data_IF_190530341994
#
_entry.id   IF_190530341994
#
_cell.length_a   1.000
_cell.length_b   1.000
_cell.length_c   1.000
_cell.angle_alpha   90.00
_cell.angle_beta   90.00
_cell.angle_gamma   90.00
#
_symmetry.space_group_name_H-M   'P 1'
#
loop_
_entity.id
_entity.type
_entity.pdbx_description
1 polymer ?
#
# COMPACT_ATOMS: atom_id res chain seq x y z
N UNK A 1 -7.24 -15.37 -8.87
CA UNK A 1 -7.10 -15.36 -7.43
C UNK A 1 -7.44 -14.37 -6.38
N UNK A 2 -7.41 -13.31 -6.87
CA UNK A 2 -7.67 -11.95 -5.69
C UNK A 2 -9.48 -12.06 -6.11
N UNK A 3 -10.08 -12.22 -6.83
CA UNK A 3 -11.56 -12.20 -6.84
C UNK A 3 -11.96 -13.06 -5.67
N UNK A 4 -11.32 -14.36 -6.04
CA UNK A 4 -11.88 -15.52 -5.35
C UNK A 4 -11.41 -15.48 -4.16
N UNK A 5 -10.48 -14.75 -3.53
CA UNK A 5 -10.04 -14.38 -2.27
C UNK A 5 -11.12 -13.62 -1.62
N UNK A 6 -11.67 -12.79 -2.37
CA UNK A 6 -12.48 -11.94 -1.85
C UNK A 6 -13.87 -12.11 -1.33
N UNK A 7 -13.86 -13.92 -2.52
CA UNK A 7 -15.50 -13.84 -1.99
C UNK A 7 -15.77 -15.37 -0.95
N UNK A 8 -14.05 -15.52 -0.91
CA UNK A 8 -13.78 -16.78 0.54
C UNK A 8 -13.80 -15.69 1.97
N UNK A 9 -13.17 -14.90 1.63
CA UNK A 9 -13.30 -13.40 2.82
C UNK A 9 -14.54 -12.90 2.79
N UNK A 10 -15.26 -13.31 2.23
CA UNK A 10 -16.60 -12.33 2.21
C UNK A 10 -16.50 -11.03 2.56
N UNK A 11 -15.70 -10.71 1.27
CA UNK A 11 -15.72 -9.57 0.97
C UNK A 11 -14.95 -8.64 1.50
N UNK A 12 -13.93 -9.11 2.54
CA UNK A 12 -12.72 -8.50 3.52
C UNK A 12 -11.60 -8.07 2.83
N UNK A 13 -11.41 -8.66 1.89
CA UNK A 13 -10.28 -8.35 1.40
C UNK A 13 -9.48 -7.03 0.60
N UNK A 14 -8.36 -6.80 1.27
CA UNK A 14 -7.63 -5.25 0.73
C UNK A 14 -6.83 -6.29 -0.45
N UNK A 15 -6.46 -5.31 -1.54
CA UNK A 15 -5.51 -6.02 -2.53
C UNK A 15 -4.56 -4.93 -2.47
N UNK A 16 -3.52 -5.45 -1.99
CA UNK A 16 -1.99 -4.99 -1.56
C UNK A 16 -1.28 -4.81 -3.26
N UNK A 17 -0.70 -4.02 -3.96
CA UNK A 17 0.21 -4.16 -5.02
C UNK A 17 1.17 -3.02 -5.37
N UNK A 18 2.53 -3.13 -5.66
CA UNK A 18 3.34 -2.47 -5.32
C UNK A 18 4.48 -2.78 -7.14
N UNK A 19 5.04 -1.81 -7.27
CA UNK A 19 6.44 -2.23 -8.16
C UNK A 19 7.26 -3.44 -8.37
N UNK A 20 7.14 -3.90 -7.17
CA UNK A 20 8.24 -5.31 -6.75
C UNK A 20 9.69 -4.80 -6.61
N UNK A 21 10.30 -5.46 -6.64
CA UNK A 21 11.67 -5.16 -6.45
C UNK A 21 12.34 -4.46 -8.05
N UNK A 22 12.65 -3.52 -7.75
CA UNK A 22 13.43 -2.42 -8.96
C UNK A 22 15.08 -2.20 -8.63
N UNK A 23 15.69 -1.53 -9.63
CA UNK A 23 17.38 -1.20 -9.82
C UNK A 23 17.22 0.18 -9.32
N UNK A 24 17.45 -0.30 -7.62
CA UNK A 24 17.16 1.22 -6.87
C UNK A 24 18.75 1.18 -6.30
N UNK A 25 19.43 1.87 -6.51
CA UNK A 25 20.41 2.58 -5.51
C UNK A 25 20.48 3.07 -4.57
N UNK A 26 20.18 2.39 -3.29
CA UNK A 26 20.51 3.20 -2.34
C UNK A 26 21.37 2.71 -0.83
N UNK A 27 20.57 2.90 0.26
CA UNK A 27 21.67 2.69 1.43
C UNK A 27 20.55 1.16 2.10
N UNK A 28 21.34 -0.09 1.85
CA UNK A 28 20.95 -1.16 2.38
C UNK A 28 21.56 -1.87 3.15
N UNK A 29 21.91 -1.04 4.10
CA UNK A 29 22.76 -1.92 5.02
C UNK A 29 22.05 -2.71 5.90
N UNK A 30 21.13 -2.39 6.18
CA UNK A 30 19.42 -3.22 6.95
C UNK A 30 19.90 -4.32 6.50
N UNK A 31 20.20 -4.17 5.47
CA UNK A 31 19.57 -5.73 4.35
C UNK A 31 21.28 -6.50 3.97
N UNK A 32 22.44 -5.99 4.73
CA UNK A 32 23.59 -7.41 4.05
C UNK A 32 24.78 -6.26 3.09
N UNK A 33 23.73 -4.77 3.11
CA UNK A 33 24.55 -4.07 1.76
C UNK A 33 24.22 -3.80 0.43
N UNK A 34 23.65 -5.26 0.26
CA UNK A 34 22.88 -5.25 -1.20
C UNK A 34 21.31 -5.12 -1.14
N UNK A 35 20.95 -4.79 -2.62
CA UNK A 35 19.69 -4.73 -2.85
C UNK A 35 18.90 -5.87 -2.54
N UNK A 36 18.08 -6.49 -1.65
CA UNK A 36 17.71 -7.64 -1.29
C UNK A 36 16.76 -8.23 -3.24
N UNK A 37 16.29 -7.05 -3.54
CA UNK A 37 15.43 -7.47 -4.89
C UNK A 37 16.68 -7.86 -5.85
N UNK A 38 17.64 -7.91 -5.80
CA UNK A 38 18.38 -8.15 -6.79
C UNK A 38 18.42 -9.69 -6.89
N UNK A 39 18.94 -10.37 -5.27
CA UNK A 39 18.93 -11.70 -5.34
C UNK A 39 17.59 -12.64 -5.69
N UNK A 40 16.49 -12.15 -5.18
CA UNK A 40 15.18 -12.51 -5.47
C UNK A 40 14.77 -12.56 -7.03
N UNK A 41 15.20 -11.74 -7.54
CA UNK A 41 14.56 -11.16 -8.98
C UNK A 41 15.54 -12.36 -10.04
N UNK A 42 17.12 -12.39 -9.54
CA UNK A 42 17.81 -13.39 -10.48
C UNK A 42 17.78 -14.93 -9.84
N UNK A 43 16.98 -14.74 -8.64
CA UNK A 43 16.75 -16.83 -8.03
C UNK A 43 16.02 -17.11 -9.09
N UNK A 44 14.77 -15.97 -9.41
CA UNK A 44 13.11 -16.53 -9.99
C UNK A 44 13.52 -15.99 -11.65
N UNK A 45 14.72 -15.78 -12.17
CA UNK A 45 14.96 -15.63 -13.80
C UNK A 45 13.79 -14.30 -14.00
N UNK A 46 13.65 -13.27 -13.00
CA UNK A 46 12.92 -12.35 -13.79
C UNK A 46 13.86 -11.19 -13.57
N UNK A 47 14.05 -10.33 -14.93
CA UNK A 47 14.94 -9.17 -14.92
C UNK A 47 14.48 -8.10 -13.99
N UNK A 48 15.32 -7.40 -13.05
CA UNK A 48 14.35 -6.24 -12.70
C UNK A 48 14.88 -5.01 -13.56
N UNK A 49 13.51 -3.86 -13.64
CA UNK A 49 13.43 -2.85 -14.68
C UNK A 49 13.68 -2.08 -13.53
N UNK A 50 13.73 -0.88 -14.46
CA UNK A 50 14.04 0.58 -14.35
C UNK A 50 13.25 1.24 -13.00
N UNK A 51 12.93 1.72 -11.70
CA UNK A 51 12.05 2.38 -11.37
C UNK A 51 10.88 2.86 -12.15
N UNK A 52 11.15 3.73 -13.35
CA UNK A 52 10.42 4.41 -13.89
C UNK A 52 9.16 3.38 -14.92
N UNK A 53 10.41 2.28 -15.69
CA UNK A 53 9.13 1.23 -16.19
C UNK A 53 8.54 0.88 -15.00
N UNK A 54 8.90 0.21 -13.88
CA UNK A 54 7.88 -0.50 -12.76
C UNK A 54 6.78 0.04 -12.24
N UNK A 55 7.05 1.48 -12.01
CA UNK A 55 6.16 2.36 -11.97
C UNK A 55 5.19 2.92 -13.22
N UNK A 56 5.26 2.67 -14.27
CA UNK A 56 4.63 2.65 -15.05
C UNK A 56 3.64 1.13 -15.95
N UNK A 57 4.30 0.39 -15.41
CA UNK A 57 3.62 -0.93 -15.66
C UNK A 57 2.81 -0.97 -14.49
N UNK A 58 2.87 -0.68 -13.08
CA UNK A 58 2.05 -0.62 -11.77
C UNK A 58 0.71 0.17 -12.46
N UNK A 59 0.93 1.27 -13.04
CA UNK A 59 -0.57 2.06 -14.06
C UNK A 59 -0.80 1.06 -14.81
N UNK A 60 -0.40 0.91 -15.68
CA UNK A 60 -1.26 -0.32 -16.49
C UNK A 60 -2.08 -1.48 -15.59
N UNK A 61 -1.11 -2.26 -14.60
CA UNK A 61 -1.55 -3.61 -13.87
C UNK A 61 -2.83 -2.79 -13.45
N UNK A 62 -2.92 -1.62 -12.47
CA UNK A 62 -3.85 -1.02 -12.01
C UNK A 62 -5.41 -1.12 -12.59
N UNK A 63 -5.28 -0.51 -13.81
CA UNK A 63 -5.91 -0.13 -15.20
C UNK A 63 -6.51 -1.37 -15.43
N UNK A 64 -5.79 -2.87 -15.98
CA UNK A 64 -6.39 -4.34 -15.98
C UNK A 64 -6.90 -4.83 -14.80
N UNK A 65 -6.59 -4.97 -13.79
CA UNK A 65 -7.17 -4.89 -12.58
C UNK A 65 -8.45 -4.90 -12.58
N UNK A 66 -8.72 -3.60 -12.23
CA UNK A 66 -10.01 -2.82 -11.91
C UNK A 66 -10.57 -2.96 -13.46
N UNK A 67 -10.70 -3.44 -14.16
CA UNK A 67 -11.38 -3.55 -15.42
C UNK A 67 -11.78 -4.85 -15.46
N UNK A 68 -10.80 -5.86 -15.22
CA UNK A 68 -11.21 -7.68 -14.51
C UNK A 68 -12.06 -8.03 -13.47
N UNK A 69 -12.16 -6.57 -12.55
CA UNK A 69 -13.23 -6.99 -11.69
C UNK A 69 -14.19 -6.17 -11.94
N UNK A 70 -14.49 -5.15 -12.85
CA UNK A 70 -15.27 -4.74 -12.58
C UNK A 70 -16.68 -4.79 -14.17
N UNK A 71 -15.46 -4.49 -15.21
CA UNK A 71 -16.34 -5.05 -16.23
C UNK A 71 -17.11 -6.31 -16.46
N UNK A 72 -18.33 -6.53 -17.01
CA UNK A 72 -18.87 -7.57 -17.28
C UNK A 72 -18.84 -8.44 -18.65
N UNK A 73 -17.95 -7.81 -19.83
CA UNK A 73 -17.63 -8.56 -21.17
C UNK A 73 -16.09 -8.51 -21.20
N UNK A 74 -15.84 -9.25 -22.41
CA UNK A 74 -14.55 -9.39 -22.27
C UNK A 74 -13.90 -8.51 -22.60
N UNK A 75 -12.73 -7.71 -22.31
CA UNK A 75 -11.94 -6.50 -23.21
C UNK A 75 -10.70 -7.08 -23.85
N UNK A 76 -10.36 -6.06 -23.98
CA UNK A 76 -8.49 -6.34 -24.92
C UNK A 76 -7.87 -4.83 -24.40
N UNK A 77 -6.24 -5.43 -24.23
CA UNK A 77 -6.00 -3.68 -23.69
C UNK A 77 -4.45 -3.76 -24.32
N UNK A 78 -4.50 -2.85 -25.15
CA UNK A 78 -3.21 -2.65 -25.52
C UNK A 78 -2.08 -1.51 -25.11
N UNK A 79 -1.64 -2.19 -23.99
CA UNK A 79 -0.88 -1.16 -22.81
C UNK A 79 1.04 -1.06 -23.72
N UNK A 80 1.93 -0.70 -23.22
CA UNK A 80 3.37 -0.39 -23.30
C UNK A 80 4.11 -2.03 -23.03
N UNK A 81 3.34 -2.15 -21.54
CA UNK A 81 3.69 -3.50 -20.78
C UNK A 81 3.03 -4.85 -20.63
N UNK A 82 1.40 -4.42 -21.13
CA UNK A 82 0.72 -5.17 -21.22
C UNK A 82 -0.26 -5.49 -21.75
N UNK A 83 -0.14 -6.89 -22.98
CA UNK A 83 -0.91 -6.83 -24.10
C UNK A 83 -2.40 -7.66 -23.69
N UNK A 84 -3.29 -7.29 -23.74
CA UNK A 84 -4.39 -8.53 -23.47
C UNK A 84 -5.65 -8.37 -24.89
N UNK A 85 -5.93 -9.71 -25.07
CA UNK A 85 -7.27 -10.13 -26.19
C UNK A 85 -8.27 -10.96 -25.41
N UNK A 86 -9.62 -10.57 -25.00
CA UNK A 86 -10.62 -10.92 -24.63
C UNK A 86 -10.74 -11.50 -23.61
N UNK A 87 -9.72 -10.37 -22.35
CA UNK A 87 -9.55 -10.79 -21.06
C UNK A 87 -10.59 -10.29 -20.40
N UNK A 88 -11.45 -11.54 -19.56
CA UNK A 88 -11.76 -11.70 -18.39
C UNK A 88 -11.74 -12.03 -16.95
N UNK A 89 -12.82 -11.93 -16.15
CA UNK A 89 -12.30 -12.42 -14.87
C UNK A 89 -13.88 -13.32 -14.19
N UNK A 90 -13.51 -14.65 -14.14
CA UNK A 90 -15.19 -14.91 -13.55
C UNK A 90 -14.65 -15.91 -12.34
N UNK A 91 -15.21 -16.24 -10.97
CA UNK A 91 -16.06 -14.98 -10.84
C UNK A 91 -15.81 -13.41 -10.61
N UNK A 92 -16.61 -12.27 -10.46
CA UNK A 92 -16.51 -11.35 -9.90
C UNK A 92 -15.92 -11.02 -8.74
N UNK A 93 -15.04 -10.41 -7.58
CA UNK A 93 -15.05 -9.69 -6.13
C UNK A 93 -16.87 -9.71 -5.78
N UNK A 94 -16.75 -10.09 -4.42
CA UNK A 94 -17.69 -9.90 -3.45
C UNK A 94 -17.97 -8.24 -3.58
N UNK A 95 -16.73 -7.63 -3.03
CA UNK A 95 -17.43 -6.13 -2.90
C UNK A 95 -17.26 -5.57 -4.51
N UNK A 96 -18.16 -4.07 -4.41
CA UNK A 96 -18.14 -3.31 -4.79
C UNK A 96 -18.14 -2.30 -5.07
N UNK A 97 -17.42 -1.45 -5.74
CA UNK A 97 -17.10 -1.51 -7.51
C UNK A 97 -16.08 -2.51 -7.28
N UNK A 98 -15.20 -2.89 -6.44
CA UNK A 98 -14.09 -3.60 -6.41
C UNK A 98 -13.55 -3.89 -4.90
N UNK A 99 -12.75 -4.54 -4.51
CA UNK A 99 -12.00 -4.51 -2.94
C UNK A 99 -10.84 -3.44 -3.61
N UNK A 100 -10.73 -2.80 -2.00
CA UNK A 100 -9.83 -1.83 -2.24
C UNK A 100 -8.51 -2.12 -3.04
N UNK A 101 -7.89 -1.09 -3.28
CA UNK A 101 -6.39 -1.07 -3.63
C UNK A 101 -5.63 -0.29 -3.39
N UNK A 102 -4.30 -0.97 -2.39
CA UNK A 102 -3.37 -0.47 -1.60
C UNK A 102 -2.46 -0.56 -2.54
N UNK A 103 -1.71 0.80 -3.05
CA UNK A 103 -0.52 0.86 -3.22
C UNK A 103 0.60 1.92 -2.53
N UNK A 104 1.60 1.05 -2.13
CA UNK A 104 2.93 1.65 -1.20
C UNK A 104 3.74 2.25 -2.06
N UNK A 105 4.10 3.80 -1.49
CA UNK A 105 5.11 4.38 -2.03
C UNK A 105 4.96 5.77 -1.58
N UNK A 106 6.18 6.66 -1.81
CA UNK A 106 6.40 7.60 -1.58
C UNK A 106 7.16 8.91 -2.68
N UNK A 107 7.59 8.17 -3.22
CA UNK A 107 7.83 9.06 -4.78
C UNK A 107 6.98 10.02 -5.55
N UNK A 108 7.58 10.82 -6.14
CA UNK A 108 6.64 11.65 -6.98
C UNK A 108 5.48 11.07 -7.83
N UNK A 109 6.66 10.38 -8.22
CA UNK A 109 5.72 9.19 -9.77
C UNK A 109 4.82 8.57 -9.45
N UNK A 110 5.09 7.36 -8.13
CA UNK A 110 4.81 6.88 -7.49
C UNK A 110 3.04 7.32 -6.81
N UNK A 111 3.30 8.43 -6.33
CA UNK A 111 2.08 9.46 -5.88
C UNK A 111 1.10 9.78 -6.83
N UNK A 112 1.56 9.72 -8.07
CA UNK A 112 0.88 10.17 -9.16
C UNK A 112 -0.38 9.00 -9.53
N UNK A 113 0.90 7.33 -9.12
CA UNK A 113 -0.43 6.52 -9.66
C UNK A 113 -1.39 6.09 -8.44
N UNK A 114 -0.64 6.57 -7.31
CA UNK A 114 -1.76 6.56 -6.43
C UNK A 114 -2.85 7.42 -6.44
N UNK A 115 -2.51 8.57 -6.71
CA UNK A 115 -3.77 9.30 -6.97
C UNK A 115 -4.64 8.55 -8.08
N UNK A 116 -4.21 8.18 -8.78
CA UNK A 116 -5.28 7.85 -10.31
C UNK A 116 -5.78 5.97 -10.02
N UNK A 117 -5.17 5.35 -8.75
CA UNK A 117 -5.67 4.16 -8.79
C UNK A 117 -5.65 3.63 -7.71
N UNK A 118 -5.31 4.65 -6.69
CA UNK A 118 -5.52 3.53 -5.11
C UNK A 118 -7.00 3.94 -4.39
N UNK A 119 -6.98 3.18 -3.95
CA UNK A 119 -8.35 3.28 -2.31
C UNK A 119 -7.45 3.80 -1.04
N UNK A 120 -6.06 3.16 -0.83
CA UNK A 120 -5.20 3.15 -0.15
C UNK A 120 -4.29 3.46 0.09
N UNK A 121 -3.60 4.70 0.18
CA UNK A 121 -2.11 4.62 0.07
C UNK A 121 -1.47 4.26 1.43
N UNK A 122 0.16 3.31 1.18
CA UNK A 122 0.54 3.05 2.18
C UNK A 122 2.05 3.55 2.35
N UNK A 123 2.66 4.00 3.01
CA UNK A 123 4.11 4.09 3.65
C UNK A 123 4.56 3.50 5.11
N UNK A 124 5.75 3.78 4.65
CA UNK A 124 6.36 2.67 6.19
C UNK A 124 6.92 4.58 7.26
N UNK A 125 6.12 4.35 8.36
CA UNK A 125 6.69 5.41 9.24
C UNK A 125 8.26 5.09 9.70
N UNK A 126 8.45 5.53 10.86
CA UNK A 126 9.66 5.97 11.70
C UNK A 126 9.98 3.97 11.50
N UNK A 127 11.84 4.36 11.47
CA UNK A 127 12.60 4.98 11.43
C UNK A 127 13.18 5.54 9.94
N UNK A 128 12.13 4.86 8.54
CA UNK A 128 12.08 5.18 7.11
C UNK A 128 11.73 6.46 6.73
N UNK A 129 10.68 6.73 7.53
CA UNK A 129 10.01 8.16 7.18
C UNK A 129 9.57 9.05 8.57
N UNK A 130 10.30 10.22 8.76
CA UNK A 130 9.43 10.75 9.84
C UNK A 130 7.84 11.64 9.83
N UNK A 131 7.38 11.60 10.74
CA UNK A 131 5.41 12.41 10.85
C UNK A 131 6.07 13.39 9.70
N UNK A 132 7.25 14.07 9.68
CA UNK A 132 7.54 15.52 8.87
C UNK A 132 7.36 15.07 7.90
N UNK A 133 8.16 14.34 7.11
CA UNK A 133 8.05 13.82 5.65
C UNK A 133 6.83 13.05 5.16
N UNK A 134 5.93 12.35 5.92
CA UNK A 134 4.29 12.17 6.28
C UNK A 134 3.40 13.17 5.92
N UNK A 135 3.61 14.41 6.38
CA UNK A 135 3.00 15.23 6.20
C UNK A 135 3.51 15.94 4.78
N UNK A 136 4.81 16.22 4.90
CA UNK A 136 4.74 16.58 3.29
C UNK A 136 4.50 15.66 1.56
N UNK A 137 4.99 14.59 2.30
CA UNK A 137 4.50 13.37 1.25
C UNK A 137 2.69 13.56 1.01
N UNK A 138 1.90 13.47 2.07
CA UNK A 138 0.48 13.65 2.33
C UNK A 138 0.03 14.98 1.66
N UNK A 139 0.91 16.38 1.22
CA UNK A 139 0.24 17.84 0.93
C UNK A 139 0.90 17.36 -0.66
N UNK A 140 1.55 16.61 -1.18
CA UNK A 140 1.97 16.79 -2.78
C UNK A 140 0.87 15.15 -3.21
N UNK A 141 0.73 14.35 -2.41
CA UNK A 141 -0.65 14.01 -2.85
C UNK A 141 -1.84 14.99 -3.41
N UNK A 142 -2.15 15.28 -1.98
CA UNK A 142 -3.29 16.31 -1.97
C UNK A 142 -3.22 17.23 -3.22
N UNK A 143 -2.34 17.72 -3.54
CA UNK A 143 -1.94 18.87 -4.73
C UNK A 143 -2.17 17.91 -6.24
N UNK A 144 -1.52 16.49 -6.42
CA UNK A 144 -2.03 15.66 -7.23
C UNK A 144 -3.69 15.31 -7.25
N UNK A 145 -4.14 15.22 -6.27
CA UNK A 145 -5.69 14.99 -6.07
C UNK A 145 -6.45 16.18 -6.99
N UNK A 146 -5.49 16.97 -6.39
CA UNK A 146 -6.40 18.56 -7.33
C UNK A 146 -6.58 18.66 -8.31
N UNK A 147 -4.87 18.43 -8.64
CA UNK A 147 -4.53 18.39 -10.16
C UNK A 147 -5.56 17.43 -11.39
N UNK A 148 -5.95 16.36 -10.86
CA UNK A 148 -6.71 15.20 -11.14
C UNK A 148 -8.63 15.62 -11.00
N UNK A 149 -8.75 16.46 -10.21
CA UNK A 149 -10.41 17.20 -9.84
C UNK A 149 -11.13 15.42 -8.71
N UNK A 150 -9.89 14.68 -8.12
CA UNK A 150 -9.85 13.94 -7.05
C UNK A 150 -10.15 14.37 -5.36
N UNK A 151 -11.34 13.60 -5.09
CA UNK A 151 -11.52 14.28 -3.81
C UNK A 151 -9.94 13.26 -2.81
N UNK A 152 -9.30 14.28 -2.45
CA UNK A 152 -8.04 13.43 -1.37
C UNK A 152 -8.84 12.60 -0.25
N UNK A 153 -9.79 13.27 0.27
CA UNK A 153 -10.29 12.20 1.54
C UNK A 153 -11.00 10.80 0.48
N UNK A 154 -11.26 10.68 -0.18
CA UNK A 154 -11.37 8.82 -1.04
C UNK A 154 -9.69 8.33 -0.59
N UNK A 155 -8.49 8.70 -0.51
CA UNK A 155 -7.65 7.88 -0.53
C UNK A 155 -7.15 7.64 0.74
N UNK A 156 -7.53 6.52 1.59
CA UNK A 156 -7.28 6.09 3.08
C UNK A 156 -5.51 6.13 3.25
N UNK A 157 -5.41 7.19 4.20
CA UNK A 157 -3.81 6.91 4.56
C UNK A 157 -3.74 6.23 5.11
N UNK A 158 -2.76 5.63 5.27
CA UNK A 158 -2.00 4.39 5.97
C UNK A 158 -0.27 4.62 5.98
N UNK A 159 0.09 4.12 7.51
CA UNK A 159 1.37 4.10 7.68
C UNK A 159 1.42 2.83 8.56
N UNK A 160 2.46 2.04 7.97
CA UNK A 160 3.05 1.15 8.61
C UNK A 160 4.11 1.13 9.86
N UNK A 161 4.06 0.73 10.99
CA UNK A 161 4.90 1.07 12.21
C UNK A 161 5.56 0.10 13.04
N UNK A 162 6.56 -0.66 13.48
CA UNK A 162 6.90 -1.21 13.87
C UNK A 162 6.76 -1.13 15.85
N UNK A 163 6.23 -1.86 16.25
CA UNK A 163 6.01 -2.70 17.25
C UNK A 163 7.13 -2.58 17.98
N UNK A 164 7.59 -1.86 18.79
CA UNK A 164 8.66 -1.64 20.14
C UNK A 164 7.88 -3.06 21.29
N UNK A 165 8.41 -3.56 20.79
CA UNK A 165 8.35 -5.27 22.00
C UNK A 165 8.23 -5.16 23.20
N UNK A 166 9.19 -4.12 23.93
CA UNK A 166 8.80 -3.69 25.23
C UNK A 166 8.75 -2.00 25.74
N UNK A 167 8.10 -1.51 24.99
CA UNK A 167 7.52 0.10 25.31
C UNK A 167 6.09 -0.16 24.11
N UNK A 168 5.02 -0.51 24.66
CA UNK A 168 3.82 -0.38 24.02
C UNK A 168 3.65 1.25 24.57
N UNK A 169 3.49 2.00 25.07
CA UNK A 169 3.70 3.69 25.47
C UNK A 169 4.51 4.59 23.83
N UNK A 170 5.55 3.78 23.55
CA UNK A 170 6.34 4.40 22.77
C UNK A 170 5.42 4.69 21.29
N UNK A 171 5.11 2.84 21.11
CA UNK A 171 4.28 2.77 19.50
C UNK A 171 2.64 3.53 20.05
N UNK A 172 2.51 4.23 21.27
CA UNK A 172 0.81 4.41 21.41
C UNK A 172 1.42 6.11 20.66
N UNK A 173 1.92 6.29 21.15
CA UNK A 173 2.53 7.86 21.53
C UNK A 173 2.86 8.40 20.22
N UNK A 174 3.45 7.51 19.00
CA UNK A 174 3.94 7.26 17.66
C UNK A 174 2.53 7.47 16.41
N UNK A 175 1.67 6.32 17.17
CA UNK A 175 0.68 6.66 16.49
C UNK A 175 -0.29 7.54 16.91
N UNK A 176 -0.55 8.12 17.65
CA UNK A 176 -1.12 9.12 18.36
C UNK A 176 -0.86 10.20 16.94
N UNK A 177 0.71 10.99 17.55
CA UNK A 177 1.32 11.74 16.12
C UNK A 177 0.75 11.83 14.92
N UNK A 178 0.96 10.30 14.46
CA UNK A 178 0.47 9.77 13.03
C UNK A 178 -1.22 10.36 12.51
N UNK A 179 -1.86 10.28 13.69
CA UNK A 179 -3.38 10.13 13.68
C UNK A 179 -3.68 11.69 13.51
N UNK A 180 -3.10 12.28 14.16
CA UNK A 180 -2.82 13.90 14.60
C UNK A 180 -2.53 14.59 13.07
N UNK A 181 -1.38 13.87 12.87
CA UNK A 181 -0.99 14.58 11.25
C UNK A 181 -1.75 13.76 9.64
N UNK A 182 -2.87 13.20 10.56
CA UNK A 182 -3.93 12.84 9.25
C UNK A 182 -3.86 11.44 8.79
N UNK A 183 -3.04 10.50 9.22
CA UNK A 183 -3.37 9.06 9.29
C UNK A 183 -4.81 8.30 9.69
N UNK A 184 -5.31 7.81 8.45
CA UNK A 184 -6.73 6.69 8.86
C UNK A 184 -6.43 5.36 8.97
N UNK A 185 -5.60 5.06 9.00
CA UNK A 185 -5.05 3.19 9.36
C UNK A 185 -3.69 3.04 9.83
N UNK A 186 -3.09 2.83 10.56
CA UNK A 186 -1.88 2.36 11.56
C UNK A 186 -1.88 0.76 11.28
N UNK A 187 -0.59 0.60 10.34
CA UNK A 187 -0.63 -1.41 10.57
C UNK A 187 0.61 -1.19 11.58
N UNK A 188 0.77 -2.43 12.47
CA UNK A 188 1.82 -2.74 13.55
C UNK A 188 2.48 -3.63 12.64
N UNK A 189 3.54 -3.85 12.40
CA UNK A 189 4.73 -4.78 11.85
C UNK A 189 5.33 -5.04 13.47
N UNK A 190 4.92 -6.37 13.71
CA UNK A 190 5.19 -7.17 14.68
C UNK A 190 6.93 -7.66 14.49
N UNK A 191 7.74 -7.17 15.45
CA UNK A 191 9.57 -7.86 15.52
C UNK A 191 9.37 -9.03 16.44
N UNK A 192 10.15 -9.92 15.99
CA UNK A 192 10.69 -11.00 17.00
C UNK A 192 11.36 -10.38 18.27
N UNK A 193 11.35 -10.73 19.84
CA UNK A 193 10.21 -11.58 19.95
C UNK A 193 8.58 -10.99 19.88
N UNK A 194 7.79 -12.18 19.28
CA UNK A 194 6.54 -11.85 18.85
C UNK A 194 5.83 -11.35 19.99
N UNK A 195 5.14 -10.40 20.05
CA UNK A 195 3.68 -10.26 21.25
C UNK A 195 2.71 -11.14 21.09
N UNK A 196 1.82 -11.45 21.56
CA UNK A 196 0.54 -12.47 21.59
C UNK A 196 -0.39 -11.42 21.16
N UNK A 197 -1.63 -11.90 19.82
CA UNK A 197 -2.09 -10.55 19.67
C UNK A 197 -2.92 -10.09 20.89
N UNK A 198 -3.21 -10.48 21.77
CA UNK A 198 -4.47 -10.10 22.79
C UNK A 198 -3.78 -9.23 23.46
N UNK A 199 -2.31 -9.67 23.83
CA UNK A 199 -1.43 -8.56 24.77
C UNK A 199 -1.38 -7.21 23.49
N UNK A 200 -0.85 -7.00 22.26
CA UNK A 200 -1.17 -5.95 21.31
C UNK A 200 -2.43 -5.08 21.41
N UNK A 201 -3.54 -6.00 21.89
CA UNK A 201 -4.89 -5.41 21.71
C UNK A 201 -5.32 -4.71 22.99
N UNK A 202 -4.90 -5.34 24.06
CA UNK A 202 -5.03 -4.87 25.20
C UNK A 202 -4.33 -3.36 25.41
N UNK A 203 -2.37 -3.85 24.87
CA UNK A 203 -1.15 -3.03 25.78
C UNK A 203 -1.41 -1.77 24.96
N UNK A 204 -1.94 -1.55 23.17
CA UNK A 204 -1.67 -1.05 22.47
C UNK A 204 -3.02 -0.66 21.35
N UNK A 205 -4.05 -1.36 21.24
CA UNK A 205 -5.22 -0.79 20.03
C UNK A 205 -5.76 -0.06 20.69
N UNK A 206 -6.58 -1.14 22.14
CA UNK A 206 -7.79 -0.59 23.15
C UNK A 206 -7.43 0.74 23.17
N UNK A 207 -5.99 1.43 24.01
CA UNK A 207 -5.91 2.74 24.80
C UNK A 207 -5.75 3.58 23.98
N UNK A 208 -5.07 3.11 22.14
CA UNK A 208 -5.63 4.16 21.22
C UNK A 208 -6.68 4.61 20.77
N UNK A 209 -7.24 3.30 20.56
CA UNK A 209 -8.70 3.63 20.46
C UNK A 209 -9.67 4.43 21.45
N UNK A 210 -9.60 4.49 22.71
CA UNK A 210 -10.33 5.01 23.79
C UNK A 210 -9.53 6.50 23.45
N UNK A 211 -8.51 6.94 23.46
CA UNK A 211 -7.62 8.15 23.01
C UNK A 211 -8.46 9.42 22.07
N UNK A 212 -8.59 8.29 20.73
CA UNK A 212 -9.20 8.99 19.76
C UNK A 212 -10.75 9.46 19.73
N UNK A 213 -11.41 10.32 18.98
CA UNK A 213 -12.68 10.85 19.88
C UNK A 213 -13.10 9.83 18.09
N UNK A 214 -14.38 8.85 18.66
CA UNK A 214 -15.02 8.20 17.26
C UNK A 214 -15.73 9.79 16.90
N UNK A 215 -15.44 10.32 15.71
CA UNK A 215 -15.88 11.00 14.74
C UNK A 215 -16.89 10.09 14.20
#
# INVERSE_FOLDING_TARGET
MAATTDLIAHGRLIFGIGVGGTRVRGDFRHWGGQNPAIREFEAYGVPLVAPVEGIAALAESCTIIRRMWTEASPFDFDGRFYQLKGAICEPKPRQRPHPPILIGGYGERTLRVITEHADIWNIPGPPFLSVEDFRRKRAVLDEHCAAMGRDPGEITRSVQIFLSGDDPAATRALAAELIDAGVQQVILALQPPVRPAQWVADEVIEPLRAAVPTG
#
